data_IF_211735850017
#
_entry.id   IF_211735850017
#
_cell.length_a   1.000
_cell.length_b   1.000
_cell.length_c   1.000
_cell.angle_alpha   90.00
_cell.angle_beta   90.00
_cell.angle_gamma   90.00
#
_symmetry.space_group_name_H-M   'P 1'
#
loop_
_entity.id
_entity.type
_entity.pdbx_description
1 polymer ?
#
# COMPACT_ATOMS: atom_id res chain seq x y z
N UNK A 1 -12.59 24.02 -20.45
CA UNK A 1 -12.56 22.60 -20.81
C UNK A 1 -11.17 22.06 -20.05
N UNK A 2 -11.26 21.33 -19.07
CA UNK A 2 -10.10 20.76 -17.97
C UNK A 2 -9.53 19.98 -18.99
N UNK A 3 -8.75 19.89 -20.09
CA UNK A 3 -7.79 19.20 -20.54
C UNK A 3 -6.95 18.27 -19.45
N UNK A 4 -7.46 16.94 -19.39
CA UNK A 4 -7.25 16.03 -18.99
C UNK A 4 -5.59 15.57 -19.41
N UNK A 5 -4.35 15.32 -18.33
CA UNK A 5 -3.40 14.95 -18.70
C UNK A 5 -3.28 13.23 -18.81
N UNK A 6 -4.22 12.53 -18.66
CA UNK A 6 -3.77 10.59 -19.11
C UNK A 6 -5.61 10.58 -19.26
N UNK A 7 -5.43 10.79 -20.40
CA UNK A 7 -6.64 10.20 -21.52
C UNK A 7 -7.47 8.94 -21.82
N UNK A 8 -8.31 8.57 -22.27
CA UNK A 8 -8.97 7.45 -22.64
C UNK A 8 -7.95 6.71 -23.63
N UNK A 9 -7.43 7.38 -24.18
CA UNK A 9 -6.37 6.34 -25.10
C UNK A 9 -4.73 6.64 -25.19
N UNK A 10 -4.62 6.75 -23.44
CA UNK A 10 -3.66 6.52 -23.11
C UNK A 10 -2.97 5.29 -22.96
N UNK A 11 -2.15 4.62 -23.27
CA UNK A 11 -1.32 3.41 -22.83
C UNK A 11 -1.69 3.24 -21.50
N UNK A 12 -2.05 1.95 -21.05
CA UNK A 12 -1.88 1.53 -19.46
C UNK A 12 -0.42 0.85 -19.77
N UNK A 13 0.41 1.81 -18.99
CA UNK A 13 1.86 1.35 -19.08
C UNK A 13 2.47 1.45 -17.66
N UNK A 14 3.60 1.20 -17.67
CA UNK A 14 4.58 1.03 -16.45
C UNK A 14 4.90 2.62 -16.30
N UNK A 15 5.14 3.78 -17.18
CA UNK A 15 5.33 5.42 -17.31
C UNK A 15 4.08 5.81 -16.79
N UNK A 16 2.76 5.68 -17.42
CA UNK A 16 1.53 6.10 -17.11
C UNK A 16 1.16 5.85 -15.63
N UNK A 17 1.49 4.65 -15.18
CA UNK A 17 0.99 4.07 -13.88
C UNK A 17 1.91 4.82 -12.41
N UNK A 18 3.20 4.83 -12.91
CA UNK A 18 4.33 5.71 -12.36
C UNK A 18 3.53 7.35 -12.18
N UNK A 19 3.14 8.24 -13.38
CA UNK A 19 2.83 9.02 -13.26
C UNK A 19 1.74 9.46 -12.27
N UNK A 20 0.80 8.33 -12.08
CA UNK A 20 -0.60 8.67 -10.89
C UNK A 20 0.05 8.14 -9.56
N UNK A 21 0.97 7.55 -9.50
CA UNK A 21 1.87 7.63 -8.15
C UNK A 21 2.32 8.88 -7.76
N UNK A 22 2.52 9.63 -8.60
CA UNK A 22 3.07 11.20 -8.27
C UNK A 22 2.40 12.29 -8.10
N UNK A 23 1.01 12.13 -8.66
CA UNK A 23 -0.24 13.34 -9.07
C UNK A 23 -0.57 12.76 -7.21
N UNK A 24 -1.45 13.63 -6.57
CA UNK A 24 -1.52 13.72 -4.86
C UNK A 24 -3.05 13.65 -5.67
N UNK A 25 -3.52 12.71 -4.85
CA UNK A 25 -4.93 11.88 -4.86
C UNK A 25 -6.00 13.11 -5.30
N UNK A 26 -6.30 13.97 -4.36
CA UNK A 26 -6.77 15.05 -4.70
C UNK A 26 -6.94 16.00 -6.22
N UNK A 27 -6.02 15.91 -6.82
CA UNK A 27 -5.82 16.31 -8.42
C UNK A 27 -6.32 14.67 -9.50
N UNK A 28 -6.11 13.82 -9.27
CA UNK A 28 -6.19 12.89 -10.29
C UNK A 28 -7.42 12.92 -10.31
N UNK A 29 -9.21 13.07 -9.90
CA UNK A 29 -10.38 13.50 -10.57
C UNK A 29 -10.49 14.50 -11.81
N UNK A 30 -9.02 15.47 -11.84
CA UNK A 30 -9.26 16.62 -12.63
C UNK A 30 -7.63 16.16 -13.84
N UNK A 31 -7.14 15.46 -13.61
CA UNK A 31 -5.74 15.23 -14.45
C UNK A 31 -5.91 13.81 -15.03
N UNK A 32 -6.66 12.76 -14.45
CA UNK A 32 -6.93 11.52 -15.27
C UNK A 32 -8.12 11.47 -15.75
N UNK A 33 -8.65 10.80 -16.44
CA UNK A 33 -9.88 10.67 -17.15
C UNK A 33 -10.55 9.30 -16.62
N UNK A 34 -12.13 10.17 -16.31
CA UNK A 34 -12.98 8.48 -15.58
C UNK A 34 -12.68 6.92 -16.76
N UNK A 35 -12.49 7.73 -18.06
CA UNK A 35 -12.57 6.20 -19.18
C UNK A 35 -11.24 5.67 -18.94
N UNK A 36 -10.29 6.20 -18.88
CA UNK A 36 -8.87 5.24 -18.47
C UNK A 36 -9.09 4.51 -17.13
N UNK A 37 -9.39 5.20 -15.89
CA UNK A 37 -9.62 4.28 -15.01
C UNK A 37 -10.49 3.17 -15.34
N UNK A 38 -11.66 3.18 -15.74
CA UNK A 38 -12.46 2.18 -15.97
C UNK A 38 -11.86 0.92 -16.74
N UNK A 39 -10.26 1.32 -17.75
CA UNK A 39 -9.79 0.49 -18.46
C UNK A 39 -8.67 -0.27 -17.63
N UNK A 40 -8.66 0.29 -16.51
CA UNK A 40 -7.66 -0.46 -15.46
C UNK A 40 -8.30 -1.69 -14.76
N UNK A 41 -7.29 -3.12 -15.06
CA UNK A 41 -7.61 -4.34 -14.05
C UNK A 41 -7.38 -4.35 -13.11
N UNK A 42 -7.32 -5.15 -11.90
CA UNK A 42 -6.99 -5.32 -10.61
C UNK A 42 -5.41 -5.07 -10.67
N UNK A 43 -4.70 -6.22 -12.06
CA UNK A 43 -3.78 -5.68 -11.73
C UNK A 43 -2.14 -4.87 -11.98
N UNK A 44 -3.66 -3.94 -12.57
CA UNK A 44 -2.75 -2.72 -12.84
C UNK A 44 -3.53 -1.75 -11.91
N UNK A 45 -4.11 -1.67 -10.72
CA UNK A 45 -4.33 -1.07 -9.54
C UNK A 45 -2.70 -1.62 -8.74
N UNK A 46 -2.51 -3.05 -8.79
CA UNK A 46 -1.78 -3.63 -7.84
C UNK A 46 -0.32 -3.21 -8.57
N UNK A 47 -0.23 -3.03 -9.67
CA UNK A 47 0.73 -2.02 -10.42
C UNK A 47 1.22 -1.11 -9.67
N UNK A 48 0.00 -0.16 -9.25
CA UNK A 48 0.18 1.38 -8.97
C UNK A 48 0.57 1.23 -7.62
N UNK A 49 -0.06 0.21 -6.53
CA UNK A 49 0.77 -0.42 -5.40
C UNK A 49 2.20 -0.42 -5.36
N UNK A 50 2.98 -1.64 -6.46
CA UNK A 50 3.86 -1.74 -6.10
C UNK A 50 4.86 -1.11 -6.48
N UNK A 51 4.59 -0.13 -7.36
CA UNK A 51 5.06 1.07 -8.04
C UNK A 51 5.33 2.02 -6.17
N UNK A 52 4.00 2.45 -5.62
CA UNK A 52 4.57 3.24 -4.43
C UNK A 52 5.45 2.20 -3.35
N UNK A 53 5.27 1.13 -3.67
CA UNK A 53 6.46 0.23 -2.74
C UNK A 53 7.30 0.35 -2.71
N UNK A 54 7.60 0.51 -4.69
CA UNK A 54 9.50 0.86 -4.60
C UNK A 54 9.86 2.23 -4.23
N UNK A 55 8.73 3.12 -4.51
CA UNK A 55 8.81 4.74 -3.70
C UNK A 55 9.42 4.36 -2.57
N UNK A 56 8.69 4.08 -1.26
CA UNK A 56 9.41 3.61 0.03
C UNK A 56 10.46 3.26 -0.10
N UNK A 57 10.62 1.87 -0.90
CA UNK A 57 12.22 1.47 -0.86
C UNK A 57 13.13 2.21 -1.49
N UNK A 58 13.13 3.30 -2.31
CA UNK A 58 14.18 3.94 -3.07
C UNK A 58 14.35 5.17 -1.62
N UNK A 59 13.13 5.69 -1.11
CA UNK A 59 13.43 6.49 0.29
C UNK A 59 14.01 5.91 1.15
N UNK A 60 14.19 4.40 1.27
CA UNK A 60 14.96 3.86 2.66
C UNK A 60 14.18 2.77 3.63
N UNK A 61 12.64 2.78 3.04
CA UNK A 61 11.91 2.31 3.98
C UNK A 61 11.00 0.79 3.43
N UNK A 62 10.48 0.37 4.19
CA UNK A 62 9.73 -0.80 3.61
C UNK A 62 8.78 -0.93 2.97
N UNK A 63 9.06 -2.05 1.45
CA UNK A 63 8.54 -1.83 -0.27
C UNK A 63 7.20 -2.23 0.14
N UNK A 64 6.17 -1.18 1.48
CA UNK A 64 4.41 -2.01 1.11
C UNK A 64 3.99 -0.34 0.53
N UNK A 65 3.27 -0.85 -0.69
CA UNK A 65 2.17 -0.31 -0.67
C UNK A 65 0.67 -0.41 -1.07
N UNK A 66 -0.13 0.64 -0.47
CA UNK A 66 -1.45 0.49 -0.64
C UNK A 66 -2.16 1.55 -1.62
N UNK A 67 -3.68 0.65 -2.51
CA UNK A 67 -4.45 1.84 -2.96
C UNK A 67 -5.63 1.65 -2.46
N UNK A 68 -6.68 2.35 -3.08
CA UNK A 68 -7.98 2.21 -2.48
C UNK A 68 -8.53 3.01 -3.63
N UNK A 69 -9.61 1.88 -4.16
CA UNK A 69 -10.70 2.14 -5.48
C UNK A 69 -11.83 2.22 -5.14
N UNK A 70 -12.64 3.09 -5.19
CA UNK A 70 -13.94 3.61 -5.60
C UNK A 70 -14.72 1.92 -6.67
N UNK A 71 -15.19 1.43 -6.57
CA UNK A 71 -15.82 0.15 -7.22
C UNK A 71 -16.61 0.24 -8.80
N UNK A 72 -17.45 1.34 -8.57
CA UNK A 72 -18.24 2.00 -9.47
C UNK A 72 -17.84 2.79 -10.10
N UNK A 73 -17.29 3.92 -10.06
CA UNK A 73 -15.80 4.65 -11.06
C UNK A 73 -14.65 4.43 -11.05
N UNK A 74 -14.14 3.86 -10.53
CA UNK A 74 -13.02 3.13 -10.73
C UNK A 74 -11.81 3.99 -10.39
N UNK A 75 -12.03 5.41 -9.58
CA UNK A 75 -11.51 6.27 -9.27
C UNK A 75 -10.16 6.17 -7.91
N UNK A 76 -8.85 6.39 -7.55
CA UNK A 76 -8.43 5.78 -6.90
C UNK A 76 -8.96 7.23 -5.71
N UNK A 77 -9.53 6.51 -4.17
CA UNK A 77 -9.81 7.61 -3.70
C UNK A 77 -8.81 7.72 -2.43
N UNK A 78 -8.00 6.70 -2.28
CA UNK A 78 -6.79 6.68 -0.92
C UNK A 78 -5.36 6.13 -1.54
N UNK A 79 -4.26 6.49 -1.44
CA UNK A 79 -3.09 5.62 -1.99
C UNK A 79 -2.08 6.25 -0.82
N UNK A 80 -0.79 5.30 -0.75
CA UNK A 80 0.07 5.62 -0.11
C UNK A 80 0.89 4.55 0.38
N UNK A 81 2.24 4.87 0.77
CA UNK A 81 3.19 4.06 0.83
C UNK A 81 4.07 3.29 2.33
N UNK A 82 4.59 2.61 2.96
CA UNK A 82 4.88 2.40 3.98
C UNK A 82 6.00 3.57 4.37
N UNK A 83 6.07 4.20 5.42
CA UNK A 83 6.78 5.51 5.89
C UNK A 83 7.71 5.47 7.24
N UNK A 84 7.71 4.34 7.97
CA UNK A 84 7.91 4.06 9.47
C UNK A 84 8.85 4.46 9.56
N UNK A 85 10.55 4.29 8.54
CA UNK A 85 11.53 4.63 8.24
C UNK A 85 11.87 6.21 8.17
N UNK A 86 10.75 6.47 7.34
CA UNK A 86 11.18 7.91 6.67
C UNK A 86 10.70 8.53 8.07
N UNK A 87 9.58 8.80 8.10
CA UNK A 87 8.80 9.05 9.06
C UNK A 87 9.05 9.29 10.55
N UNK A 88 9.67 8.21 10.86
CA UNK A 88 9.92 7.82 12.64
C UNK A 88 8.71 7.50 13.10
N UNK A 89 7.23 7.04 12.47
CA UNK A 89 6.76 7.10 12.69
C UNK A 89 6.29 5.39 12.84
N UNK A 90 5.90 4.38 14.21
CA UNK A 90 5.75 3.16 13.90
C UNK A 90 4.75 2.85 13.64
N UNK A 91 3.71 3.68 12.94
CA UNK A 91 2.29 3.24 12.44
C UNK A 91 1.57 3.84 11.33
N UNK A 92 2.22 3.84 10.72
CA UNK A 92 2.15 4.65 8.76
C UNK A 92 2.19 3.11 8.06
N UNK A 93 1.90 1.83 8.11
CA UNK A 93 2.32 1.12 6.90
C UNK A 93 1.41 1.14 5.80
N UNK A 94 1.38 1.04 4.64
CA UNK A 94 0.99 0.85 3.36
C UNK A 94 -0.12 1.56 3.65
N UNK A 95 -0.97 0.43 4.41
CA UNK A 95 -2.21 0.26 4.13
C UNK A 95 -2.93 1.45 4.82
N UNK A 96 -2.15 1.89 6.20
CA UNK A 96 -2.69 3.32 6.87
C UNK A 96 -2.43 4.51 6.34
N UNK A 97 -1.08 4.52 5.62
CA UNK A 97 -1.19 5.62 4.93
C UNK A 97 -2.22 5.92 3.56
N UNK A 98 -2.71 4.93 2.97
CA UNK A 98 -4.10 4.86 1.77
C UNK A 98 -4.98 4.84 2.81
N UNK A 99 -5.39 4.84 3.86
CA UNK A 99 -6.78 4.98 4.56
C UNK A 99 -6.59 6.48 4.83
N UNK A 100 -5.19 7.20 5.21
CA UNK A 100 -5.45 8.31 5.65
C UNK A 100 -5.71 9.28 4.38
N UNK A 101 -4.70 9.18 3.42
CA UNK A 101 -5.34 9.96 2.22
C UNK A 101 -6.51 9.92 1.71
N UNK A 102 -7.52 8.81 1.59
CA UNK A 102 -8.29 7.87 1.23
C UNK A 102 -9.59 8.99 2.09
N UNK A 103 -9.30 9.45 3.67
CA UNK A 103 -10.21 10.40 4.20
C UNK A 103 -10.04 11.18 4.39
N UNK A 104 -8.29 12.40 4.08
CA UNK A 104 -8.39 13.59 3.34
C UNK A 104 -9.07 14.38 2.14
N UNK A 105 -9.19 13.17 0.94
CA UNK A 105 -9.66 13.28 -0.18
C UNK A 105 -11.15 13.58 0.04
N UNK A 106 -11.41 12.79 1.11
CA UNK A 106 -13.11 12.62 1.44
C UNK A 106 -13.03 14.13 1.60
N UNK A 107 -12.40 14.21 2.63
CA UNK A 107 -13.02 16.18 3.46
C UNK A 107 -12.84 17.13 2.70
N UNK A 108 -11.94 17.02 1.67
CA UNK A 108 -11.32 18.10 0.95
C UNK A 108 -12.46 18.30 -0.03
N UNK A 109 -13.03 17.36 -0.62
CA UNK A 109 -14.38 17.27 -1.82
C UNK A 109 -15.76 17.93 -1.23
N UNK A 110 -15.64 17.55 0.08
CA UNK A 110 -17.25 18.33 0.58
C UNK A 110 -17.85 17.06 0.06
N UNK A 111 -17.63 15.77 -0.46
CA UNK A 111 -18.73 14.85 -0.59
C UNK A 111 -19.06 13.86 0.63
N UNK A 112 -18.60 14.37 1.66
CA UNK A 112 -18.91 13.25 2.63
C UNK A 112 -17.82 12.01 2.98
N UNK A 113 -17.65 11.03 4.19
CA UNK A 113 -16.76 10.11 4.28
C UNK A 113 -16.74 8.95 2.93
N UNK A 114 -15.64 8.37 2.61
CA UNK A 114 -15.52 7.39 1.62
C UNK A 114 -16.51 6.19 2.26
N UNK A 115 -17.28 5.77 1.52
CA UNK A 115 -17.75 4.65 1.72
C UNK A 115 -17.49 3.06 1.35
N UNK A 116 -16.09 2.87 2.71
CA UNK A 116 -15.37 1.83 2.46
C UNK A 116 -15.98 0.16 2.15
N UNK A 117 -17.28 0.18 2.20
CA UNK A 117 -18.68 -1.19 2.12
C UNK A 117 -18.48 -1.14 0.52
N UNK A 118 -17.91 -0.01 -0.31
CA UNK A 118 -18.13 0.45 -2.01
C UNK A 118 -16.63 0.30 -2.23
N UNK A 119 -15.54 0.07 -2.09
CA UNK A 119 -14.05 -0.24 -2.39
C UNK A 119 -13.37 -1.28 -2.13
N UNK A 120 -12.17 -1.28 -3.21
CA UNK A 120 -11.51 -2.22 -3.19
C UNK A 120 -10.27 -1.94 -2.80
N UNK A 121 -9.40 -2.38 -1.61
CA UNK A 121 -8.01 -2.24 -1.59
C UNK A 121 -7.10 -3.06 -2.05
N UNK A 122 -6.35 -2.72 -2.69
CA UNK A 122 -5.37 -3.49 -2.94
C UNK A 122 -3.96 -3.30 -2.01
N UNK A 123 -3.19 -3.67 -1.43
CA UNK A 123 -1.85 -4.12 -0.14
C UNK A 123 -0.69 -5.42 -1.29
N UNK A 124 0.43 -4.82 -1.41
CA UNK A 124 1.67 -5.28 -2.22
C UNK A 124 2.10 -6.41 -1.02
N UNK A 125 1.90 -6.66 0.01
CA UNK A 125 1.83 -7.69 0.94
C UNK A 125 1.07 -8.06 1.94
N UNK A 126 1.09 -9.39 2.65
CA UNK A 126 -0.09 -9.68 3.14
C UNK A 126 -0.39 -8.26 4.39
N UNK A 127 -1.44 -8.03 4.72
CA UNK A 127 -1.83 -6.72 6.10
C UNK A 127 -1.40 -7.28 7.16
N UNK A 128 -0.35 -6.73 7.76
CA UNK A 128 -0.44 -7.48 9.24
C UNK A 128 -1.34 -7.11 10.24
N UNK A 129 -1.69 -7.59 11.50
CA UNK A 129 -2.72 -7.90 12.47
C UNK A 129 -3.43 -6.71 12.49
N UNK A 130 -2.48 -5.70 12.80
CA UNK A 130 -3.18 -4.18 12.88
C UNK A 130 -3.91 -3.78 11.60
N UNK A 131 -3.09 -3.60 10.47
CA UNK A 131 -3.72 -3.20 9.08
C UNK A 131 -5.15 -4.12 9.59
N UNK A 132 -5.52 -5.36 9.18
CA UNK A 132 -6.00 -6.23 9.47
C UNK A 132 -7.34 -5.95 10.08
N UNK A 133 -7.10 -5.56 11.72
CA UNK A 133 -8.11 -4.87 12.40
C UNK A 133 -8.43 -3.31 11.98
N UNK A 134 -8.30 -2.70 11.38
CA UNK A 134 -8.47 -1.33 11.15
C UNK A 134 -9.16 -1.41 9.82
N UNK A 135 -8.99 -2.44 8.56
CA UNK A 135 -9.82 -3.43 7.58
C UNK A 135 -11.07 -3.68 7.82
N UNK A 136 -10.84 -4.22 8.87
CA UNK A 136 -12.10 -4.84 8.98
C UNK A 136 -13.27 -4.45 10.32
N UNK A 137 -12.61 -3.82 11.33
CA UNK A 137 -13.66 -3.39 12.09
C UNK A 137 -13.89 -1.77 11.95
N UNK A 138 -13.14 -1.16 11.11
CA UNK A 138 -13.15 0.36 10.75
C UNK A 138 -13.57 0.42 9.23
N UNK A 139 -13.31 -0.51 8.04
CA UNK A 139 -13.59 0.15 6.65
C UNK A 139 -14.45 -1.11 6.11
N UNK A 140 -14.14 -2.13 6.58
CA UNK A 140 -15.13 -2.99 5.71
C UNK A 140 -15.00 -3.30 4.68
N UNK A 141 -14.30 -2.84 3.76
CA UNK A 141 -14.22 -2.80 2.30
C UNK A 141 -14.84 -4.05 1.67
N UNK A 142 -15.41 -4.15 0.76
CA UNK A 142 -16.41 -4.79 -0.15
C UNK A 142 -14.95 -5.83 -0.67
N UNK A 143 -13.88 -5.76 -1.09
CA UNK A 143 -12.92 -6.37 -1.65
C UNK A 143 -11.83 -5.85 -0.80
N UNK A 144 -10.32 -6.87 -0.54
CA UNK A 144 -9.41 -6.82 -0.68
C UNK A 144 -8.44 -7.72 -1.18
N UNK A 145 -7.23 -7.44 -2.40
CA UNK A 145 -6.10 -7.68 -3.09
C UNK A 145 -5.22 -7.63 -2.60
N UNK A 146 -4.32 -8.67 -2.19
CA UNK A 146 -3.26 -9.16 -1.71
C UNK A 146 -2.10 -9.36 -3.07
N UNK A 147 -1.34 -8.33 -2.94
CA UNK A 147 0.09 -8.71 -4.03
C UNK A 147 0.91 -9.62 -3.83
N UNK A 148 1.58 -10.90 -2.17
CA UNK A 148 2.33 -11.16 -2.19
C UNK A 148 1.95 -11.96 -0.12
N UNK A 149 1.58 -12.85 -0.58
CA UNK A 149 1.54 -14.15 0.81
C UNK A 149 2.98 -15.29 0.91
N UNK A 150 3.96 -14.68 0.00
CA UNK A 150 5.03 -15.86 0.26
C UNK A 150 5.71 -15.68 0.91
N UNK A 151 6.38 -13.70 1.01
CA UNK A 151 7.49 -13.42 1.85
C UNK A 151 6.86 -13.61 3.45
N UNK A 152 5.97 -13.45 3.77
CA UNK A 152 5.04 -13.23 4.94
C UNK A 152 3.71 -14.37 5.05
N UNK A 153 3.42 -14.84 6.29
CA UNK A 153 2.34 -15.52 6.09
C UNK A 153 1.02 -14.93 6.19
N UNK A 154 0.23 -15.10 5.42
CA UNK A 154 -1.01 -15.25 4.79
C UNK A 154 -1.57 -14.99 6.17
N UNK A 155 -2.69 -13.52 6.02
CA UNK A 155 -3.49 -13.01 7.01
C UNK A 155 -4.94 -13.09 6.22
N UNK A 156 -5.17 -13.37 5.04
CA UNK A 156 -6.48 -13.74 4.15
C UNK A 156 -7.57 -14.06 5.30
N UNK A 157 -7.29 -15.51 6.04
CA UNK A 157 -8.21 -16.06 7.30
C UNK A 157 -8.70 -15.00 8.08
N UNK A 158 -7.77 -14.02 8.59
CA UNK A 158 -7.81 -13.16 9.56
C UNK A 158 -8.81 -12.30 8.75
N UNK A 159 -9.00 -11.48 7.48
CA UNK A 159 -9.79 -10.89 6.91
C UNK A 159 -11.22 -11.48 6.84
N UNK A 160 -11.06 -12.59 6.24
CA UNK A 160 -12.51 -13.32 6.08
C UNK A 160 -13.34 -13.44 7.61
N UNK A 161 -12.64 -14.17 8.72
CA UNK A 161 -13.20 -14.18 10.19
C UNK A 161 -13.67 -12.74 10.36
N UNK A 162 -13.22 -12.05 10.04
CA UNK A 162 -13.68 -10.09 10.07
C UNK A 162 -14.58 -9.41 9.46
N UNK A 163 -15.24 -10.83 8.53
CA UNK A 163 -16.52 -10.57 7.65
C UNK A 163 -15.76 -10.23 5.84
N UNK A 164 -14.73 -9.95 5.82
CA UNK A 164 -14.12 -9.28 4.35
C UNK A 164 -14.40 -10.69 3.37
N UNK A 165 -15.49 -11.09 2.55
CA UNK A 165 -15.62 -11.80 2.21
C UNK A 165 -14.78 -12.21 0.87
N UNK A 166 -14.66 -11.24 0.09
CA UNK A 166 -13.61 -11.53 -1.24
C UNK A 166 -12.57 -11.05 -0.89
N UNK A 167 -12.04 -11.86 -0.49
CA UNK A 167 -10.37 -11.98 -0.54
C UNK A 167 -9.50 -12.35 -1.30
N UNK A 168 -9.18 -11.37 -2.34
CA UNK A 168 -8.50 -11.94 -3.63
C UNK A 168 -6.62 -12.11 -3.36
N UNK A 169 -5.88 -13.50 -3.68
CA UNK A 169 -4.40 -13.31 -3.70
C UNK A 169 -3.92 -13.41 -4.76
N UNK A 170 -3.34 -12.36 -5.21
CA UNK A 170 -2.94 -12.53 -6.96
C UNK A 170 -1.70 -12.65 -7.65
N UNK A 171 -0.62 -13.00 -6.39
CA UNK A 171 0.76 -13.39 -6.21
C UNK A 171 1.41 -12.67 -7.49
N UNK A 172 1.70 -11.12 -7.58
CA UNK A 172 2.04 -10.10 -8.02
C UNK A 172 3.34 -10.67 -8.02
N UNK A 173 4.32 -10.79 -9.84
CA UNK A 173 5.47 -11.46 -9.16
C UNK A 173 6.76 -10.19 -8.81
N UNK A 174 5.91 -9.13 -8.97
CA UNK A 174 6.79 -7.92 -8.83
C UNK A 174 6.79 -7.44 -7.37
N UNK A 175 5.65 -7.35 -6.58
CA UNK A 175 5.69 -7.41 -5.52
C UNK A 175 6.36 -8.07 -4.64
N UNK A 176 6.16 -9.27 -5.11
CA UNK A 176 7.13 -10.63 -4.31
C UNK A 176 8.97 -10.37 -4.76
N UNK A 177 8.78 -10.01 -5.63
CA UNK A 177 10.47 -9.73 -6.10
C UNK A 177 11.06 -8.34 -5.05
N UNK A 178 10.39 -7.46 -5.14
CA UNK A 178 10.58 -6.40 -4.47
C UNK A 178 11.00 -6.76 -3.07
N UNK A 179 9.81 -7.26 -2.20
CA UNK A 179 9.65 -7.37 -0.71
C UNK A 179 11.25 -8.56 -0.40
N UNK A 180 11.15 -9.37 -1.38
CA UNK A 180 11.73 -10.38 -1.01
C UNK A 180 14.03 -9.83 -1.21
N UNK A 181 14.10 -9.10 -2.72
CA UNK A 181 14.93 -8.35 -2.49
C UNK A 181 15.30 -6.91 -0.93
N UNK A 182 14.40 -6.55 -0.41
CA UNK A 182 14.09 -5.90 0.58
C UNK A 182 14.85 -6.67 1.78
N UNK A 183 14.33 -7.71 2.08
CA UNK A 183 14.43 -8.58 2.94
C UNK A 183 15.93 -8.97 3.16
N UNK A 184 16.26 -9.21 2.14
CA UNK A 184 17.44 -10.27 1.59
C UNK A 184 18.85 -8.83 1.70
N UNK A 185 18.50 -7.63 1.37
CA UNK A 185 19.36 -6.62 1.04
C UNK A 185 19.43 -5.84 2.62
N UNK A 186 18.28 -6.06 3.06
CA UNK A 186 17.57 -4.75 4.55
C UNK A 186 17.42 -5.66 5.47
N UNK A 187 18.42 -6.79 5.90
CA UNK A 187 17.51 -7.55 7.11
C UNK A 187 17.58 -7.11 8.53
N UNK A 188 17.97 -5.66 8.53
CA UNK A 188 18.45 -4.48 9.65
C UNK A 188 16.84 -4.08 10.06
N UNK A 189 16.63 -3.81 8.79
CA UNK A 189 15.17 -2.93 9.10
C UNK A 189 14.01 -3.71 8.71
N UNK A 190 14.43 -4.65 8.04
CA UNK A 190 12.60 -6.12 8.09
C UNK A 190 12.82 -6.77 9.26
N UNK A 191 13.91 -7.09 9.94
CA UNK A 191 13.84 -7.17 11.72
C UNK A 191 12.97 -6.45 12.30
N UNK A 192 13.29 -4.76 12.64
CA UNK A 192 12.96 -4.02 12.86
C UNK A 192 11.15 -3.62 12.66
N UNK A 193 10.69 -4.00 11.51
CA UNK A 193 9.17 -3.79 11.36
C UNK A 193 8.28 -5.01 11.32
N UNK A 194 9.20 -6.24 11.60
CA UNK A 194 8.56 -7.56 11.84
C UNK A 194 8.29 -7.95 13.38
N UNK A 195 9.28 -8.01 13.85
CA UNK A 195 9.76 -9.13 14.74
C UNK A 195 9.71 -8.86 16.18
N UNK A 196 9.42 -7.43 16.66
CA UNK A 196 9.47 -7.29 18.03
C UNK A 196 10.61 -7.57 18.89
N UNK A 197 10.80 -6.93 20.10
CA UNK A 197 12.36 -7.14 20.65
C UNK A 197 12.72 -8.67 20.69
N UNK A 198 11.90 -9.52 20.66
CA UNK A 198 12.22 -11.15 21.45
C UNK A 198 13.28 -11.62 20.15
N UNK A 199 12.54 -11.24 18.67
CA UNK A 199 12.93 -11.56 17.53
C UNK A 199 14.38 -10.66 16.99
N UNK A 200 14.32 -9.38 17.03
CA UNK A 200 15.25 -8.44 17.73
C UNK A 200 16.61 -8.83 18.27
N UNK A 201 16.02 -9.58 19.36
CA UNK A 201 17.32 -9.64 19.93
C UNK A 201 18.02 -11.13 19.54
N UNK A 202 17.20 -11.72 19.20
CA UNK A 202 18.09 -13.06 18.57
C UNK A 202 18.51 -13.10 17.00
N UNK A 203 18.26 -11.95 16.34
CA UNK A 203 18.92 -11.81 15.02
C UNK A 203 19.81 -11.22 15.34
N UNK A 204 19.95 -9.98 16.83
CA UNK A 204 21.10 -9.40 17.06
C UNK A 204 21.86 -10.72 17.26
N UNK A 205 21.95 -11.31 18.41
CA UNK A 205 22.96 -12.55 18.60
C UNK A 205 23.04 -13.75 17.48
N UNK A 206 22.37 -13.23 16.26
CA UNK A 206 22.28 -14.61 15.28
C UNK A 206 23.68 -13.48 14.32
N UNK A 207 24.18 -11.98 14.50
CA UNK A 207 24.61 -11.04 13.71
C UNK A 207 24.32 -11.07 12.54
N UNK A 208 22.63 -10.80 12.63
CA UNK A 208 21.91 -10.30 11.21
C UNK A 208 21.32 -9.09 11.72
N UNK A 209 22.19 -8.69 12.45
CA UNK A 209 21.74 -6.97 12.85
C UNK A 209 23.42 -6.08 13.23
N UNK A 210 23.53 -5.09 11.97
CA UNK A 210 25.14 -4.65 12.31
C UNK A 210 24.70 -4.30 13.84
N UNK A 211 26.51 -4.53 14.30
CA UNK A 211 26.42 -3.92 15.74
C UNK A 211 26.16 -2.07 16.15
N UNK A 212 26.23 -1.71 15.07
CA UNK A 212 26.16 -0.19 15.29
C UNK A 212 24.58 0.37 14.87
N UNK A 213 23.78 -0.31 14.93
CA UNK A 213 22.51 0.19 14.68
C UNK A 213 22.41 1.01 15.97
N UNK A 214 22.74 1.94 15.97
CA UNK A 214 22.86 3.11 16.93
C UNK A 214 21.33 4.32 16.58
N UNK A 215 20.05 3.99 16.64
CA UNK A 215 19.14 5.29 16.46
C UNK A 215 19.55 6.52 16.84
N UNK A 216 19.59 7.22 15.46
CA UNK A 216 20.13 8.47 15.46
C UNK A 216 18.94 9.19 16.26
N UNK A 217 18.92 9.56 17.30
CA UNK A 217 18.04 10.56 18.02
C UNK A 217 17.85 11.58 17.08
N UNK A 218 17.02 12.05 16.92
CA UNK A 218 16.72 13.41 15.98
C UNK A 218 17.36 14.87 16.60
N UNK A 219 17.97 15.59 15.99
CA UNK A 219 18.45 16.58 17.07
C UNK A 219 17.48 17.82 17.11
#
# INVERSE_FOLDING_TARGET
>A
MSEFFITADTPVDDAVLNAIVHIPTEYLPKLVAPAFLQQLADKDFMRIGTLLAQKSYDEGGCPIGGVIIDNKTRQIVGKGHNTLGQENDSTTHGETAALRDAGRVAMLKGEGPVDFRKTTMFTTLTPCVVCCAQINNRCHFEKVVIGDVTNAPSTAPILRDGGINNVVILEDPKSVALYKEYSEKRPDLHYIDWAGHKKWDEAKAAGLVPAAFVAKKPG
#
